data_IF_696539542930
#
_entry.id   IF_696539542930
#
_cell.length_a   1.000
_cell.length_b   1.000
_cell.length_c   1.000
_cell.angle_alpha   90.00
_cell.angle_beta   90.00
_cell.angle_gamma   90.00
#
_symmetry.space_group_name_H-M   'P 1'
#
loop_
_entity.id
_entity.type
_entity.pdbx_description
1 polymer ?
#
# COMPACT_ATOMS: atom_id res chain seq x y z
N UNK A 1 -5.00 27.37 -19.64
CA UNK A 1 -4.31 26.41 -20.06
C UNK A 1 -3.93 25.12 -18.72
N UNK A 2 -4.52 23.81 -18.93
CA UNK A 2 -4.71 22.95 -18.13
C UNK A 2 -3.98 22.09 -19.45
N UNK A 3 -2.31 21.40 -18.76
CA UNK A 3 -1.40 20.55 -18.45
C UNK A 3 -1.90 18.81 -18.69
N UNK A 4 -2.01 17.75 -19.45
CA UNK A 4 -2.85 17.03 -19.27
C UNK A 4 -2.22 16.24 -18.43
N UNK A 5 -3.02 15.12 -18.13
CA UNK A 5 -2.57 13.84 -17.08
C UNK A 5 -0.74 13.40 -17.26
N UNK A 6 -0.32 13.82 -15.85
CA UNK A 6 0.71 13.26 -14.93
C UNK A 6 0.12 11.13 -15.35
N UNK A 7 0.64 11.16 -16.44
CA UNK A 7 0.52 9.44 -16.15
C UNK A 7 1.12 8.76 -15.15
N UNK A 8 0.23 8.17 -14.43
CA UNK A 8 1.09 7.73 -12.80
C UNK A 8 1.70 6.31 -13.63
N UNK A 9 2.88 6.84 -13.81
CA UNK A 9 4.19 5.39 -14.56
C UNK A 9 4.74 4.67 -13.61
N UNK A 10 3.47 3.62 -13.23
CA UNK A 10 3.53 2.86 -12.10
C UNK A 10 4.64 1.93 -13.25
N UNK A 11 6.25 1.89 -13.12
CA UNK A 11 6.95 0.93 -13.12
C UNK A 11 7.27 -0.28 -12.49
N UNK A 12 7.50 -1.41 -13.23
CA UNK A 12 7.32 -2.65 -12.46
C UNK A 12 8.85 -2.58 -12.33
N UNK A 13 9.05 -3.28 -10.44
CA UNK A 13 10.04 -3.20 -9.98
C UNK A 13 10.57 -4.80 -10.34
N UNK A 14 11.93 -5.13 -10.96
CA UNK A 14 12.54 -6.54 -10.99
C UNK A 14 13.12 -7.06 -9.53
N UNK A 15 12.59 -8.17 -9.23
CA UNK A 15 12.92 -8.99 -7.71
C UNK A 15 12.53 -7.52 -6.71
N UNK A 16 12.14 -6.84 -6.34
CA UNK A 16 12.40 -5.95 -4.91
C UNK A 16 12.14 -7.18 -3.77
N UNK A 17 12.84 -6.73 -3.13
CA UNK A 17 12.84 -7.25 -1.75
C UNK A 17 12.46 -6.86 -0.62
N UNK A 18 11.02 -7.47 0.13
CA UNK A 18 10.11 -7.09 0.86
C UNK A 18 10.35 -7.06 2.16
N UNK A 19 10.57 -6.65 3.18
CA UNK A 19 10.39 -7.17 4.74
C UNK A 19 9.40 -5.93 5.06
N UNK A 20 7.87 -7.05 6.37
CA UNK A 20 7.31 -6.50 7.21
C UNK A 20 8.20 -6.76 8.68
N UNK A 21 8.08 -5.65 9.10
CA UNK A 21 8.34 -5.72 11.34
C UNK A 21 7.31 -5.22 11.60
N UNK A 22 6.79 -5.45 12.65
CA UNK A 22 6.15 -4.89 13.77
C UNK A 22 6.83 -4.22 14.65
N UNK A 23 6.19 -3.19 15.18
CA UNK A 23 7.23 -2.02 16.14
C UNK A 23 5.91 -2.67 17.03
N UNK A 24 6.45 -2.69 18.51
CA UNK A 24 5.94 -2.85 19.74
C UNK A 24 5.52 -1.56 20.49
N UNK A 25 6.24 -0.77 20.20
CA UNK A 25 6.59 0.62 20.67
C UNK A 25 5.17 1.36 20.46
N UNK A 26 5.12 1.87 18.85
CA UNK A 26 4.42 2.46 18.25
C UNK A 26 3.51 1.48 17.68
N UNK A 27 2.59 0.34 18.35
CA UNK A 27 1.36 -0.39 17.76
C UNK A 27 1.48 -0.58 16.28
N UNK A 28 2.70 -0.60 15.09
CA UNK A 28 2.51 -0.05 13.95
C UNK A 28 2.85 -1.21 13.45
N UNK A 29 2.87 -1.10 12.02
CA UNK A 29 3.78 -1.81 10.89
C UNK A 29 4.75 -1.00 10.38
N UNK A 30 6.49 -1.60 9.89
CA UNK A 30 6.85 -1.13 8.95
C UNK A 30 7.38 -1.79 7.91
N UNK A 31 6.90 -1.27 6.78
CA UNK A 31 7.66 -1.98 5.30
C UNK A 31 8.60 -0.99 4.36
N UNK A 32 9.77 -2.05 4.33
CA UNK A 32 10.78 -1.92 3.88
C UNK A 32 11.12 -2.05 2.26
N UNK A 33 10.89 -1.91 2.04
CA UNK A 33 10.81 -1.82 -0.15
C UNK A 33 12.20 -1.89 -0.45
N UNK A 34 13.01 -2.70 -0.60
CA UNK A 34 14.66 -2.91 -1.01
C UNK A 34 14.91 -3.33 -2.85
N UNK A 35 15.01 -2.09 -3.48
CA UNK A 35 15.24 -1.91 -4.71
C UNK A 35 16.44 -2.28 -5.33
N UNK A 36 17.77 -2.27 -4.57
CA UNK A 36 18.61 -2.46 -4.89
C UNK A 36 19.84 -2.33 -3.66
N UNK A 37 20.82 -2.89 -3.57
CA UNK A 37 21.97 -3.26 -2.71
C UNK A 37 22.31 -1.67 -1.69
N UNK A 38 22.17 -0.61 -2.58
CA UNK A 38 22.39 0.56 -2.18
C UNK A 38 21.25 1.38 -1.19
N UNK A 39 21.78 2.01 -0.15
CA UNK A 39 20.28 2.56 0.82
C UNK A 39 19.93 3.22 0.03
N UNK A 40 20.41 3.97 -0.23
CA UNK A 40 19.55 5.30 -1.20
C UNK A 40 18.33 5.09 -1.65
N UNK A 41 18.41 3.45 -2.24
CA UNK A 41 17.14 3.12 -2.83
C UNK A 41 15.99 2.46 -2.23
N UNK A 42 16.18 2.44 -0.55
CA UNK A 42 15.66 2.01 -0.10
C UNK A 42 14.21 2.99 0.13
N UNK A 43 12.75 2.53 0.51
CA UNK A 43 12.01 2.88 1.10
C UNK A 43 11.53 1.94 2.28
N UNK A 44 11.65 3.11 3.12
CA UNK A 44 10.90 2.63 4.58
C UNK A 44 9.33 3.17 4.75
N UNK A 45 8.51 2.92 4.76
CA UNK A 45 6.98 3.23 5.13
C UNK A 45 6.85 2.81 6.79
N UNK A 46 6.30 3.82 7.25
CA UNK A 46 5.80 3.03 8.89
C UNK A 46 4.25 3.64 8.88
N UNK A 47 3.57 2.12 9.11
CA UNK A 47 1.90 2.56 9.40
C UNK A 47 1.22 2.23 10.44
N UNK A 48 0.61 3.18 10.74
CA UNK A 48 -0.30 3.22 12.00
C UNK A 48 -1.43 2.08 12.19
N UNK A 49 -1.92 2.03 12.80
CA UNK A 49 -3.14 0.66 13.38
C UNK A 49 -4.20 0.91 12.27
N UNK A 50 -4.55 2.21 12.01
CA UNK A 50 -5.36 2.27 10.68
C UNK A 50 -5.14 2.13 9.71
N UNK A 51 -4.11 2.88 9.10
CA UNK A 51 -3.54 2.55 7.90
C UNK A 51 -3.45 1.13 7.44
N UNK A 52 -2.96 0.09 8.74
CA UNK A 52 -2.77 -0.96 8.65
C UNK A 52 -4.12 -1.98 8.38
N UNK A 53 -4.98 -1.74 8.65
CA UNK A 53 -6.32 -1.84 8.52
C UNK A 53 -6.63 -1.79 7.27
N UNK A 54 -6.24 -0.86 6.82
CA UNK A 54 -7.07 -0.47 5.47
C UNK A 54 -5.93 -1.29 4.10
N UNK A 55 -4.42 -1.71 4.48
CA UNK A 55 -3.69 -2.50 3.92
C UNK A 55 -4.12 -4.03 3.86
N UNK A 56 -4.51 -4.41 5.19
CA UNK A 56 -5.34 -5.56 5.23
C UNK A 56 -6.22 -6.07 4.39
N UNK A 57 -7.91 -5.15 4.65
CA UNK A 57 -8.51 -5.03 3.74
C UNK A 57 -8.44 -4.96 1.92
N UNK A 58 -7.48 -4.13 1.78
CA UNK A 58 -7.37 -4.12 0.19
C UNK A 58 -6.70 -5.34 0.22
N UNK A 59 -4.93 -6.31 0.74
CA UNK A 59 -4.73 -7.48 0.33
C UNK A 59 -5.97 -8.83 0.32
N UNK A 60 -6.77 -8.57 1.13
CA UNK A 60 -7.96 -9.55 1.46
C UNK A 60 -8.95 -9.51 0.43
N UNK A 61 -9.09 -8.16 -0.32
CA UNK A 61 -9.84 -8.11 -1.39
C UNK A 61 -8.97 -8.58 -2.63
N UNK A 62 -7.35 -8.51 -3.30
CA UNK A 62 -6.47 -9.02 -3.78
C UNK A 62 -6.47 -10.23 -3.79
N UNK A 63 -6.88 -10.89 -2.85
CA UNK A 63 -6.86 -12.69 -2.96
C UNK A 63 -8.15 -13.11 -2.89
N UNK A 64 -8.88 -12.12 -3.27
CA UNK A 64 -10.46 -13.12 -2.79
C UNK A 64 -10.95 -13.17 -1.80
N UNK A 65 -10.68 -13.06 -0.74
CA UNK A 65 -11.00 -13.57 0.80
C UNK A 65 -12.00 -12.43 1.28
N UNK A 66 -12.27 -11.16 0.41
CA UNK A 66 -13.08 -10.27 0.67
C UNK A 66 -13.63 -9.62 -0.66
N UNK A 67 -14.69 -9.19 -0.59
CA UNK A 67 -15.90 -8.55 -1.55
C UNK A 67 -15.85 -6.98 -2.26
N UNK A 68 -15.89 -6.69 -2.93
CA UNK A 68 -15.98 -5.30 -3.65
C UNK A 68 -17.52 -4.42 -2.78
N UNK A 69 -18.05 -5.54 -2.69
CA UNK A 69 -19.50 -5.04 -2.26
C UNK A 69 -19.86 -4.68 -0.17
N UNK A 70 -18.21 -5.22 0.61
CA UNK A 70 -18.13 -5.13 1.68
C UNK A 70 -17.98 -3.97 1.94
N UNK A 71 -18.84 -3.44 3.54
CA UNK A 71 -19.05 -2.05 3.76
C UNK A 71 -17.20 -1.50 4.00
N UNK A 72 -16.29 -1.99 4.39
CA UNK A 72 -15.43 -1.35 4.18
C UNK A 72 -14.80 -1.24 3.17
N UNK A 73 -15.02 -1.85 2.20
CA UNK A 73 -14.56 -1.48 0.75
C UNK A 73 -14.97 -0.17 0.18
N UNK A 74 -16.07 -0.46 0.07
CA UNK A 74 -16.97 0.50 -0.26
C UNK A 74 -16.48 1.55 0.34
N UNK A 75 -16.11 2.08 2.00
CA UNK A 75 -16.10 3.16 2.48
C UNK A 75 -14.34 3.44 2.22
N UNK A 76 -13.85 2.35 1.87
CA UNK A 76 -12.47 2.97 0.99
C UNK A 76 -11.95 3.61 -0.07
N UNK A 77 -13.07 3.30 -0.94
CA UNK A 77 -13.55 3.84 -2.66
C UNK A 77 -14.08 4.85 -2.19
N UNK A 78 -14.87 5.52 -1.01
CA UNK A 78 -15.79 6.71 -0.96
C UNK A 78 -14.54 7.89 -0.01
N UNK A 79 -13.75 7.13 0.54
CA UNK A 79 -12.73 7.99 0.80
C UNK A 79 -11.43 8.14 0.00
N UNK A 80 -11.41 7.49 -1.19
CA UNK A 80 -10.37 7.74 -2.35
C UNK A 80 -9.01 6.75 -1.44
N UNK A 81 -8.95 5.87 -1.14
CA UNK A 81 -8.01 4.65 -0.32
C UNK A 81 -7.68 3.94 -1.60
N UNK A 82 -8.85 3.51 -2.21
CA UNK A 82 -8.97 2.73 -3.32
C UNK A 82 -9.27 3.52 -4.14
N UNK A 83 -8.79 2.92 -5.52
CA UNK A 83 -9.02 3.96 -7.02
C UNK A 83 -8.65 3.06 -8.04
N UNK A 84 -9.85 2.90 -8.98
CA UNK A 84 -10.31 1.80 -10.38
C UNK A 84 -10.74 0.58 -9.72
N UNK A 85 -11.28 -0.16 -11.05
CA UNK A 85 -11.61 -1.26 -10.48
C UNK A 85 -10.97 -2.54 -10.56
#
# INVERSE_FOLDING_TARGET
MQNPSQKNTYELMDDPTVEFSFDDEYDGMILRLYRSFKLQDHLTLYLDIDQLKHLVAYLKLYIGKLNKKAKEIQTMYENGFLQGD
#
